data_IF_280417877631
#
_entry.id   IF_280417877631
#
_cell.length_a   1.000
_cell.length_b   1.000
_cell.length_c   1.000
_cell.angle_alpha   90.00
_cell.angle_beta   90.00
_cell.angle_gamma   90.00
#
_symmetry.space_group_name_H-M   'P 1'
#
loop_
_entity.id
_entity.type
_entity.pdbx_description
1 polymer ?
#
# COMPACT_ATOMS: atom_id res chain seq x y z
N UNK A 1 -6.23 -7.10 29.50
CA UNK A 1 -7.19 -7.12 28.17
C UNK A 1 -7.74 -5.52 27.87
N UNK A 2 -6.97 -5.15 27.01
CA UNK A 2 -7.51 -3.83 26.19
C UNK A 2 -7.32 -4.37 25.21
N UNK A 3 -9.02 -4.34 24.31
CA UNK A 3 -9.42 -4.23 22.99
C UNK A 3 -8.87 -3.33 22.72
N UNK A 4 -8.26 -3.60 21.96
CA UNK A 4 -8.41 -2.32 20.07
C UNK A 4 -10.11 -2.18 19.90
N UNK A 5 -10.63 -1.10 19.84
CA UNK A 5 -11.97 -1.32 19.64
C UNK A 5 -12.18 -1.94 18.34
N UNK A 6 -12.90 -2.92 18.54
CA UNK A 6 -13.26 -3.71 17.21
C UNK A 6 -13.73 -2.82 16.00
N UNK A 7 -13.16 -2.37 15.39
CA UNK A 7 -13.51 -0.79 14.25
C UNK A 7 -13.44 -1.49 13.03
N UNK A 8 -13.35 -3.32 12.82
CA UNK A 8 -13.20 -3.83 11.63
C UNK A 8 -14.89 -3.97 11.45
N UNK A 9 -15.14 -3.56 9.98
CA UNK A 9 -16.16 -3.83 8.82
C UNK A 9 -16.75 -5.24 8.76
N UNK A 10 -17.97 -5.36 8.71
CA UNK A 10 -18.35 -6.66 8.63
C UNK A 10 -18.41 -6.79 6.69
N UNK A 11 -18.20 -7.48 5.74
CA UNK A 11 -18.41 -7.58 4.47
C UNK A 11 -18.72 -8.81 3.91
N UNK A 12 -20.19 -8.76 3.49
CA UNK A 12 -20.84 -10.47 3.44
C UNK A 12 -20.32 -11.40 1.89
N UNK A 13 -19.30 -10.41 1.31
CA UNK A 13 -18.69 -10.56 -0.08
C UNK A 13 -19.60 -10.63 -1.02
N UNK A 14 -19.52 -11.15 -2.52
CA UNK A 14 -19.69 -11.72 -3.92
C UNK A 14 -19.18 -10.78 -4.95
N UNK A 15 -19.87 -11.03 -6.16
CA UNK A 15 -19.18 -11.52 -7.09
C UNK A 15 -19.21 -9.76 -7.64
N UNK A 16 -17.77 -9.65 -8.32
CA UNK A 16 -17.52 -8.43 -8.60
C UNK A 16 -16.66 -8.39 -9.84
N UNK A 17 -16.44 -7.30 -10.76
CA UNK A 17 -15.36 -6.89 -11.84
C UNK A 17 -14.44 -6.75 -11.13
N UNK A 18 -13.40 -7.18 -10.86
CA UNK A 18 -11.89 -7.13 -10.99
C UNK A 18 -10.87 -6.51 -12.06
N UNK A 19 -9.96 -5.24 -11.37
CA UNK A 19 -9.13 -5.12 -12.38
C UNK A 19 -9.51 -3.72 -13.49
N UNK A 20 -9.19 -3.44 -14.30
CA UNK A 20 -10.02 -2.27 -15.79
C UNK A 20 -9.21 -2.58 -17.19
N UNK A 21 -9.94 -1.94 -17.91
CA UNK A 21 -9.78 -2.24 -19.32
C UNK A 21 -8.94 -1.28 -19.58
N UNK A 22 -9.33 -0.09 -18.95
CA UNK A 22 -9.03 1.69 -19.34
C UNK A 22 -7.72 2.39 -19.24
N UNK A 23 -7.03 1.72 -18.24
CA UNK A 23 -5.63 2.18 -17.36
C UNK A 23 -4.44 1.30 -17.92
N UNK A 24 -3.63 1.04 -16.91
CA UNK A 24 -2.45 0.47 -16.86
C UNK A 24 -2.64 -0.83 -17.33
N UNK A 25 -1.45 -1.42 -17.94
CA UNK A 25 -1.68 -2.91 -18.64
C UNK A 25 -1.92 -3.76 -17.48
N UNK A 26 -0.86 -3.73 -16.17
CA UNK A 26 -1.16 -4.73 -15.40
C UNK A 26 -2.75 -5.07 -14.55
N UNK A 27 -3.56 -4.51 -14.72
CA UNK A 27 -4.87 -4.12 -14.60
C UNK A 27 -5.55 -5.18 -15.27
N UNK A 28 -5.03 -5.09 -16.37
CA UNK A 28 -5.67 -6.03 -17.51
C UNK A 28 -5.58 -7.35 -16.82
N UNK A 29 -6.43 -8.10 -17.70
CA UNK A 29 -7.80 -8.08 -18.05
C UNK A 29 -8.96 -7.43 -16.82
N UNK A 30 -9.55 -7.03 -16.96
CA UNK A 30 -11.25 -6.82 -15.92
C UNK A 30 -11.58 -8.27 -16.24
N UNK A 31 -12.15 -8.87 -15.20
CA UNK A 31 -12.43 -9.95 -15.07
C UNK A 31 -13.69 -10.26 -14.05
N UNK A 32 -14.63 -11.50 -14.05
CA UNK A 32 -14.96 -11.86 -12.72
C UNK A 32 -14.71 -12.51 -11.30
N UNK A 33 -14.77 -12.33 -10.44
CA UNK A 33 -14.23 -12.60 -9.09
C UNK A 33 -15.31 -13.03 -8.29
N UNK A 34 -15.76 -13.72 -7.55
CA UNK A 34 -16.49 -14.01 -6.13
C UNK A 34 -15.55 -14.27 -4.87
N UNK A 35 -15.67 -13.24 -3.75
CA UNK A 35 -15.25 -13.14 -2.39
C UNK A 35 -15.95 -13.41 -1.54
N UNK A 36 -15.61 -14.58 -1.01
CA UNK A 36 -16.42 -14.63 0.78
C UNK A 36 -16.54 -13.13 1.21
N UNK A 37 -17.51 -14.01 2.93
CA UNK A 37 -17.70 -13.04 3.38
C UNK A 37 -16.22 -13.07 4.41
N UNK A 38 -16.10 -11.34 4.98
CA UNK A 38 -14.62 -11.14 5.61
C UNK A 38 -15.20 -10.19 6.72
N UNK A 39 -14.29 -9.92 7.15
CA UNK A 39 -14.14 -8.61 8.07
C UNK A 39 -12.79 -7.67 7.77
N UNK A 40 -13.08 -6.84 7.52
CA UNK A 40 -11.57 -5.93 7.21
C UNK A 40 -11.44 -4.81 8.04
N UNK A 41 -10.58 -4.12 8.58
CA UNK A 41 -10.08 -2.90 8.94
C UNK A 41 -10.29 -1.65 8.40
N UNK A 42 -11.26 -0.81 9.39
CA UNK A 42 -11.83 0.79 8.92
C UNK A 42 -10.62 1.48 8.26
N UNK A 43 -9.79 1.05 8.71
CA UNK A 43 -8.72 1.97 8.85
C UNK A 43 -7.06 1.26 8.85
N UNK A 44 -6.40 2.13 7.53
CA UNK A 44 -5.02 1.51 7.70
C UNK A 44 -4.50 1.71 9.57
N UNK A 45 -3.37 0.63 9.30
CA UNK A 45 -2.78 0.24 10.78
C UNK A 45 -2.13 1.80 11.24
N UNK A 46 -2.38 2.15 12.57
CA UNK A 46 -1.81 3.44 12.82
C UNK A 46 -0.50 3.23 13.25
N UNK A 47 0.49 4.23 13.68
CA UNK A 47 1.70 4.35 14.46
C UNK A 47 1.68 3.90 16.26
N UNK A 48 0.14 4.42 16.40
CA UNK A 48 -0.58 4.00 17.84
C UNK A 48 -0.23 2.22 18.10
N UNK A 49 -1.36 2.10 17.32
CA UNK A 49 -1.14 0.37 17.15
C UNK A 49 -0.04 -0.14 17.05
N UNK A 50 0.66 0.28 15.93
CA UNK A 50 1.64 -0.51 15.91
C UNK A 50 3.25 -0.13 17.02
N UNK A 51 2.82 0.51 17.39
CA UNK A 51 3.61 1.05 18.70
C UNK A 51 3.74 0.00 19.73
N UNK A 52 2.31 -0.69 20.12
CA UNK A 52 1.75 -1.25 20.94
C UNK A 52 2.35 -2.79 20.75
N UNK A 53 2.50 -3.02 19.50
CA UNK A 53 2.84 -4.26 18.88
C UNK A 53 4.38 -4.59 19.37
N UNK A 54 5.46 -3.38 18.65
CA UNK A 54 6.84 -3.42 19.04
C UNK A 54 6.90 -3.49 20.90
N UNK A 55 6.29 -2.73 21.30
CA UNK A 55 6.33 -2.58 22.88
C UNK A 55 6.14 -4.28 23.24
N UNK A 56 5.06 -4.86 23.27
CA UNK A 56 4.92 -6.03 23.35
C UNK A 56 5.58 -7.01 23.12
N UNK A 57 6.19 -7.44 21.86
CA UNK A 57 6.93 -8.17 20.77
C UNK A 57 8.21 -8.05 21.42
N UNK A 58 8.84 -6.77 21.08
CA UNK A 58 9.67 -6.39 21.12
C UNK A 58 10.45 -6.61 19.24
N UNK A 59 9.35 -6.48 18.63
CA UNK A 59 9.59 -6.73 17.16
C UNK A 59 10.45 -5.71 16.52
N UNK A 60 11.63 -5.46 15.80
CA UNK A 60 12.64 -4.80 15.26
C UNK A 60 12.14 -5.29 13.64
N UNK A 61 11.87 -3.88 13.25
CA UNK A 61 11.21 -4.35 11.15
C UNK A 61 12.81 -4.56 11.07
N UNK A 62 12.35 -4.75 9.40
CA UNK A 62 13.26 -4.87 8.46
C UNK A 62 14.43 -3.69 8.20
N UNK A 63 13.68 -2.81 8.36
CA UNK A 63 14.21 -0.67 8.35
C UNK A 63 15.30 -0.63 9.21
N UNK A 64 14.59 -1.42 10.55
CA UNK A 64 15.77 -1.00 11.71
C UNK A 64 17.29 -2.09 11.42
N UNK A 65 17.31 -2.75 10.35
CA UNK A 65 18.40 -4.35 10.35
C UNK A 65 19.25 -4.18 9.50
N UNK A 66 20.27 -4.51 9.31
CA UNK A 66 21.42 -4.67 8.19
C UNK A 66 20.35 -5.34 7.37
N UNK A 67 20.54 -5.00 5.37
CA UNK A 67 20.26 -5.90 4.55
C UNK A 67 20.95 -7.03 4.54
N UNK A 68 20.88 -8.29 4.22
CA UNK A 68 21.26 -9.44 3.91
C UNK A 68 22.56 -9.30 2.91
N UNK A 69 23.93 -9.24 2.96
CA UNK A 69 24.47 -8.92 1.86
C UNK A 69 24.49 -9.80 0.69
N UNK A 70 24.35 -11.08 1.27
CA UNK A 70 23.83 -12.03 -0.14
C UNK A 70 22.69 -11.97 -0.84
N UNK A 71 21.57 -10.99 -0.46
CA UNK A 71 20.44 -10.72 -1.57
C UNK A 71 21.14 -9.82 -2.22
N UNK A 72 21.80 -9.45 -2.43
CA UNK A 72 23.08 -7.69 -2.50
C UNK A 72 24.11 -8.25 -2.96
N UNK A 73 24.81 -9.02 -4.03
CA UNK A 73 26.12 -9.33 -4.36
C UNK A 73 26.87 -8.08 -4.97
N UNK A 74 28.31 -7.57 -4.00
CA UNK A 74 29.03 -5.84 -4.60
C UNK A 74 28.27 -5.23 -4.47
N UNK A 75 26.69 -5.10 -3.53
CA UNK A 75 26.49 -3.65 -3.27
C UNK A 75 27.74 -3.29 -2.04
N UNK A 76 27.57 -1.97 -2.21
CA UNK A 76 28.40 -0.72 -0.73
C UNK A 76 28.40 -1.62 0.46
N UNK A 77 29.21 -2.22 1.32
CA UNK A 77 28.33 -1.79 2.92
C UNK A 77 27.28 -1.30 3.80
N UNK A 78 28.24 0.56 2.84
CA UNK A 78 27.67 1.57 3.33
C UNK A 78 25.72 1.65 2.85
N UNK A 79 25.89 1.09 2.41
CA UNK A 79 24.19 0.75 1.31
C UNK A 79 23.30 -0.06 2.36
N UNK A 80 24.00 -1.28 2.98
CA UNK A 80 23.39 -2.32 3.98
C UNK A 80 22.95 -2.11 5.37
N UNK A 81 23.43 -1.05 5.74
CA UNK A 81 23.01 -0.14 6.82
C UNK A 81 21.31 -0.32 7.28
N UNK A 82 21.23 -0.32 8.60
CA UNK A 82 19.71 0.10 8.86
C UNK A 82 19.22 1.10 7.82
N UNK A 83 18.21 0.60 7.59
CA UNK A 83 17.71 1.95 6.34
C UNK A 83 16.56 1.66 5.64
N UNK A 84 15.66 3.06 5.07
CA UNK A 84 14.55 2.40 4.31
C UNK A 84 14.56 3.60 3.31
N UNK A 85 14.00 3.26 2.08
CA UNK A 85 13.61 4.61 1.43
C UNK A 85 12.63 5.31 1.87
N UNK A 86 13.34 6.65 1.22
CA UNK A 86 12.60 7.94 1.78
C UNK A 86 12.15 8.62 0.29
N UNK A 87 11.06 9.18 0.57
CA UNK A 87 11.01 10.19 -0.90
C UNK A 87 11.56 11.38 -0.21
N UNK A 88 12.67 12.67 -0.81
CA UNK A 88 13.06 13.61 -1.03
C UNK A 88 12.87 14.26 -2.32
N UNK A 89 12.12 15.59 -2.02
CA UNK A 89 11.42 16.55 -2.65
C UNK A 89 12.42 17.12 -3.27
N UNK A 90 12.78 16.84 -4.66
CA UNK A 90 13.47 17.79 -5.15
C UNK A 90 13.44 19.52 -5.08
N UNK A 91 14.49 20.33 -5.22
CA UNK A 91 14.21 21.76 -5.14
C UNK A 91 13.59 22.41 -6.50
N UNK A 92 13.70 21.72 -7.33
CA UNK A 92 13.08 22.04 -8.48
C UNK A 92 12.80 20.93 -9.65
N UNK A 93 12.35 21.29 -11.21
CA UNK A 93 12.30 20.35 -12.42
C UNK A 93 13.49 19.09 -12.00
N UNK A 94 13.32 17.86 -12.64
CA UNK A 94 14.06 16.63 -12.66
C UNK A 94 13.72 16.12 -13.56
N UNK A 95 14.77 15.17 -14.12
CA UNK A 95 14.41 14.14 -15.17
C UNK A 95 13.54 12.57 -14.38
N UNK A 96 12.19 12.99 -14.80
CA UNK A 96 11.08 11.44 -14.54
C UNK A 96 11.71 10.47 -14.86
N UNK A 97 12.88 10.48 -15.70
CA UNK A 97 12.69 9.15 -15.96
C UNK A 97 14.06 8.49 -15.08
N UNK A 98 14.58 9.01 -14.24
CA UNK A 98 15.10 8.38 -13.28
C UNK A 98 14.80 8.55 -11.49
N UNK A 99 14.30 7.80 -11.17
CA UNK A 99 13.74 7.74 -10.21
C UNK A 99 14.71 7.76 -8.84
N UNK A 100 15.70 7.78 -8.83
CA UNK A 100 17.04 7.90 -8.14
C UNK A 100 16.80 9.96 -7.98
N UNK A 101 16.40 10.21 -8.70
CA UNK A 101 16.08 11.74 -8.31
C UNK A 101 14.78 12.34 -7.11
N UNK A 102 14.66 11.39 -6.30
CA UNK A 102 13.67 11.57 -5.30
C UNK A 102 13.18 10.30 -4.89
N UNK A 103 13.71 9.30 -4.96
CA UNK A 103 14.04 8.13 -4.04
C UNK A 103 15.32 8.08 -3.42
N UNK A 104 15.74 8.04 -2.21
CA UNK A 104 16.76 7.90 -1.44
C UNK A 104 16.90 6.69 -0.56
N UNK A 105 17.37 5.98 -0.45
CA UNK A 105 18.10 5.17 0.70
C UNK A 105 18.63 5.50 1.87
N UNK A 106 17.91 5.76 2.67
CA UNK A 106 18.42 6.41 4.03
C UNK A 106 18.75 5.71 5.28
N UNK A 107 19.91 6.06 5.79
CA UNK A 107 20.28 5.21 7.24
C UNK A 107 19.51 5.55 8.14
N UNK A 108 19.05 5.24 8.48
CA UNK A 108 18.27 5.24 10.03
C UNK A 108 16.76 6.01 9.99
N UNK A 109 16.38 6.06 8.77
CA UNK A 109 15.08 6.39 8.41
C UNK A 109 14.23 4.78 8.34
N UNK A 110 13.10 4.47 9.79
CA UNK A 110 12.54 3.54 9.68
C UNK A 110 11.27 3.63 10.23
N UNK A 111 10.28 3.29 10.94
CA UNK A 111 8.93 3.38 11.51
C UNK A 111 8.65 4.73 12.29
N UNK A 112 9.72 4.57 13.17
CA UNK A 112 9.84 5.41 14.04
C UNK A 112 10.64 6.91 13.28
N UNK A 113 11.14 6.81 12.71
CA UNK A 113 11.54 7.93 12.27
C UNK A 113 11.95 8.32 10.58
N UNK A 114 9.87 8.57 10.20
CA UNK A 114 9.65 8.52 8.83
C UNK A 114 10.34 9.29 7.84
N UNK A 115 10.89 10.47 8.20
CA UNK A 115 11.40 11.08 7.28
C UNK A 115 12.57 10.93 7.12
N UNK A 116 13.57 10.15 7.48
CA UNK A 116 14.91 9.98 7.99
C UNK A 116 15.39 10.07 9.58
N UNK A 117 16.67 10.08 9.39
CA UNK A 117 17.29 9.53 11.44
C UNK A 117 17.00 10.18 12.67
N UNK A 118 17.13 11.37 11.85
CA UNK A 118 16.36 12.61 12.77
C UNK A 118 15.01 13.22 12.75
N UNK A 119 14.59 12.44 12.48
CA UNK A 119 12.81 12.72 12.47
C UNK A 119 12.08 11.74 13.98
N UNK A 120 10.91 11.96 14.31
CA UNK A 120 10.06 11.28 15.51
C UNK A 120 8.55 11.48 14.91
N UNK A 121 8.00 10.55 15.73
CA UNK A 121 6.70 10.23 15.80
C UNK A 121 5.78 11.28 16.23
N UNK A 122 6.06 12.35 16.72
CA UNK A 122 6.01 13.78 17.45
C UNK A 122 4.75 14.06 16.35
N UNK A 123 3.17 13.93 16.97
CA UNK A 123 1.98 14.34 16.04
C UNK A 123 1.46 13.20 15.22
N UNK A 124 2.02 12.38 15.16
CA UNK A 124 1.67 11.27 13.88
C UNK A 124 1.18 9.78 14.95
N UNK A 125 0.81 9.43 15.73
CA UNK A 125 0.48 8.87 16.54
C UNK A 125 -1.10 8.06 15.79
N UNK A 126 -1.68 8.84 15.23
CA UNK A 126 -2.76 8.44 14.02
C UNK A 126 -3.09 8.69 12.87
N UNK A 127 -2.06 8.68 11.97
CA UNK A 127 -1.18 8.56 11.02
C UNK A 127 -0.82 6.51 10.90
N UNK A 128 -1.11 6.24 9.68
CA UNK A 128 -0.66 4.97 9.25
C UNK A 128 0.88 5.30 9.38
N UNK A 129 0.99 3.54 9.82
CA UNK A 129 2.44 3.18 9.98
C UNK A 129 2.93 3.23 8.95
N UNK A 130 4.35 3.22 8.42
CA UNK A 130 5.12 3.64 7.47
C UNK A 130 6.83 2.66 7.72
N UNK A 131 7.15 2.50 6.27
CA UNK A 131 8.87 1.56 6.74
C UNK A 131 8.19 0.41 6.89
N UNK A 132 7.49 -0.48 6.68
CA UNK A 132 7.03 -1.68 6.99
C UNK A 132 7.33 -2.30 5.63
N UNK A 133 7.83 -3.74 5.91
CA UNK A 133 7.99 -4.59 5.19
C UNK A 133 6.89 -5.75 5.19
N UNK A 134 6.36 -6.44 3.59
CA UNK A 134 5.43 -7.51 4.23
C UNK A 134 5.65 -8.28 5.25
N UNK A 135 6.60 -8.96 5.74
CA UNK A 135 7.17 -9.91 6.83
C UNK A 135 6.62 -8.95 7.98
N UNK A 136 6.89 -7.44 8.20
CA UNK A 136 6.49 -6.28 9.38
C UNK A 136 5.20 -6.46 9.63
N UNK A 137 4.28 -6.13 8.43
CA UNK A 137 2.73 -6.18 8.07
C UNK A 137 2.35 -7.72 8.70
N UNK A 138 3.12 -8.68 8.00
CA UNK A 138 2.40 -9.81 8.79
C UNK A 138 2.76 -10.29 10.28
N UNK A 139 3.52 -9.85 10.49
CA UNK A 139 4.32 -10.09 11.86
C UNK A 139 3.00 -9.55 13.32
N UNK A 140 2.49 -8.46 12.73
CA UNK A 140 1.60 -7.46 13.12
C UNK A 140 0.06 -8.38 13.27
N UNK A 141 0.07 -8.20 11.80
CA UNK A 141 -1.20 -9.16 11.92
C UNK A 141 -1.56 -10.34 12.37
N UNK A 142 -0.79 -11.33 12.70
CA UNK A 142 -0.45 -12.34 13.54
C UNK A 142 -0.63 -12.54 14.71
N UNK A 143 -0.08 -10.88 15.32
CA UNK A 143 0.20 -10.89 16.83
C UNK A 143 -1.29 -10.65 17.05
N UNK A 144 -2.24 -9.60 16.56
CA UNK A 144 -3.52 -9.55 16.79
C UNK A 144 -4.28 -10.24 16.56
N UNK A 145 -4.22 -11.77 16.07
CA UNK A 145 -4.82 -12.83 15.50
C UNK A 145 -5.48 -12.31 14.45
N UNK A 146 -5.57 -11.66 13.39
CA UNK A 146 -5.76 -11.35 12.13
C UNK A 146 -4.54 -12.15 11.12
N UNK A 147 -5.15 -11.36 9.54
CA UNK A 147 -4.34 -12.00 8.42
C UNK A 147 -4.35 -10.76 7.77
N UNK A 148 -3.60 -10.46 6.39
CA UNK A 148 -3.30 -9.49 5.40
C UNK A 148 -4.84 -9.63 4.63
N UNK A 149 -5.22 -8.39 4.02
CA UNK A 149 -5.99 -8.95 2.83
C UNK A 149 -5.66 -9.36 1.42
N UNK A 150 -6.74 -9.98 1.02
CA UNK A 150 -6.16 -10.44 -0.30
C UNK A 150 -6.30 -9.13 -1.61
N UNK A 151 -5.22 -9.07 -2.34
CA UNK A 151 -5.64 -8.30 -3.71
C UNK A 151 -7.15 -8.23 -4.04
N UNK A 152 -8.17 -9.38 -4.19
CA UNK A 152 -9.14 -9.32 -4.59
C UNK A 152 -10.33 -8.64 -3.42
N UNK A 153 -10.07 -9.09 -1.96
CA UNK A 153 -10.36 -8.73 -1.02
C UNK A 153 -10.72 -7.13 -0.80
N UNK A 154 -9.20 -6.88 -1.18
CA UNK A 154 -8.79 -5.27 -0.72
C UNK A 154 -9.77 -4.46 -1.96
N UNK A 155 -9.51 -5.46 -3.25
CA UNK A 155 -10.05 -4.32 -4.14
C UNK A 155 -11.67 -4.54 -4.32
N UNK A 156 -12.01 -5.64 -3.92
CA UNK A 156 -14.01 -5.56 -3.76
C UNK A 156 -14.10 -4.69 -2.41
N UNK A 157 -13.59 -4.58 -1.11
CA UNK A 157 -14.04 -3.77 -0.07
C UNK A 157 -13.54 -2.06 -0.58
N UNK A 158 -12.66 -2.07 -1.39
CA UNK A 158 -12.12 -0.51 -1.82
C UNK A 158 -13.07 0.17 -2.79
N UNK A 159 -14.29 -1.00 -3.31
CA UNK A 159 -14.94 -0.48 -4.52
C UNK A 159 -16.22 -0.07 -3.65
N UNK A 160 -16.55 -0.54 -2.80
CA UNK A 160 -17.45 0.14 -1.76
C UNK A 160 -18.99 -0.50 -1.88
N UNK A 161 -19.32 -0.92 -2.84
CA UNK A 161 -20.37 -1.74 -3.17
C UNK A 161 -20.98 -1.21 -4.28
N UNK A 162 -20.26 -0.34 -5.26
CA UNK A 162 -20.74 0.72 -6.08
C UNK A 162 -20.33 -0.61 -7.42
N UNK A 163 -21.20 0.26 -8.23
CA UNK A 163 -20.84 -0.09 -10.48
C UNK A 163 -18.82 -0.05 -10.39
N UNK A 164 -18.13 -0.37 -11.12
CA UNK A 164 -17.00 0.01 -11.62
C UNK A 164 -17.05 0.96 -12.03
N UNK A 165 -15.99 2.21 -10.99
CA UNK A 165 -15.59 3.85 -11.62
C UNK A 165 -14.15 3.67 -11.25
N UNK A 166 -13.80 4.99 -11.86
CA UNK A 166 -12.70 5.49 -12.03
C UNK A 166 -11.99 5.53 -10.27
N UNK A 167 -12.66 5.79 -9.29
CA UNK A 167 -12.12 6.05 -7.90
C UNK A 167 -13.03 5.34 -6.91
N UNK A 168 -12.77 5.22 -5.82
CA UNK A 168 -13.89 4.59 -5.14
C UNK A 168 -15.09 5.59 -4.38
N UNK A 169 -15.10 6.73 -4.90
CA UNK A 169 -16.31 7.29 -4.83
C UNK A 169 -16.94 8.01 -6.43
N UNK A 170 -16.36 7.29 -7.36
CA UNK A 170 -16.93 8.04 -8.39
C UNK A 170 -15.79 8.06 -9.14
N UNK A 171 -16.19 8.89 -10.53
CA UNK A 171 -15.74 8.69 -12.12
C UNK A 171 -14.42 10.43 -12.16
N UNK A 172 -14.97 11.47 -10.82
CA UNK A 172 -14.47 12.74 -10.78
C UNK A 172 -13.39 12.66 -9.41
N UNK A 173 -12.11 12.88 -10.06
CA UNK A 173 -11.27 13.21 -8.40
C UNK A 173 -11.74 13.78 -7.03
N UNK A 174 -12.16 15.00 -7.60
CA UNK A 174 -12.75 15.62 -6.60
C UNK A 174 -14.36 16.12 -6.34
N UNK A 175 -14.92 15.91 -5.32
CA UNK A 175 -16.40 15.95 -5.16
C UNK A 175 -16.65 17.52 -5.33
N UNK A 176 -17.65 18.14 -5.82
CA UNK A 176 -17.82 19.34 -5.87
C UNK A 176 -16.37 20.51 -5.24
N UNK A 177 -15.47 20.42 -6.04
CA UNK A 177 -14.41 20.82 -5.84
C UNK A 177 -13.53 20.00 -4.24
N UNK A 178 -13.88 19.32 -3.74
CA UNK A 178 -13.22 18.91 -2.42
C UNK A 178 -12.50 17.77 -2.67
N UNK A 179 -11.04 17.44 -2.02
CA UNK A 179 -10.46 16.35 -2.70
C UNK A 179 -10.82 15.24 -1.75
N UNK A 180 -11.22 13.84 -2.23
CA UNK A 180 -11.27 12.93 -1.29
C UNK A 180 -10.56 11.83 -0.63
N UNK A 181 -9.07 12.06 -1.55
CA UNK A 181 -8.45 11.46 -0.39
C UNK A 181 -7.26 12.26 -0.48
N UNK A 182 -6.04 11.47 0.15
CA UNK A 182 -4.64 12.37 0.42
C UNK A 182 -3.94 11.66 -1.05
N UNK A 183 -3.30 12.45 -2.06
CA UNK A 183 -2.68 12.64 -3.22
C UNK A 183 -1.78 13.63 -3.51
N UNK A 184 -0.74 13.53 -4.69
CA UNK A 184 0.10 14.80 -4.40
C UNK A 184 -0.95 16.43 -5.56
N UNK A 185 -0.93 16.91 -5.68
CA UNK A 185 -1.28 18.14 -5.92
C UNK A 185 -0.20 18.89 -6.79
N UNK A 186 -0.28 19.51 -8.01
CA UNK A 186 0.73 20.08 -8.49
C UNK A 186 2.19 19.25 -9.37
N UNK A 187 2.92 19.69 -9.89
CA UNK A 187 4.31 19.41 -10.41
C UNK A 187 4.75 18.14 -9.54
N UNK A 188 4.30 16.79 -9.87
CA UNK A 188 5.52 15.46 -9.35
C UNK A 188 6.88 15.74 -9.74
N UNK A 189 7.87 15.65 -9.37
CA UNK A 189 7.96 15.47 -7.53
C UNK A 189 8.47 16.64 -7.02
N UNK A 190 8.49 17.61 -7.55
CA UNK A 190 8.98 19.00 -7.24
C UNK A 190 8.25 19.58 -6.20
N UNK A 191 7.13 19.87 -6.67
CA UNK A 191 6.11 20.64 -6.26
C UNK A 191 4.87 20.50 -5.81
N UNK A 192 4.54 19.89 -4.47
CA UNK A 192 3.42 19.84 -3.89
C UNK A 192 2.90 21.13 -3.28
N UNK A 193 1.19 21.58 -3.83
CA UNK A 193 0.81 22.79 -3.52
C UNK A 193 -0.39 22.09 -2.39
N UNK A 194 -0.67 21.00 -1.84
CA UNK A 194 -1.17 20.69 -0.63
C UNK A 194 -2.33 20.93 -0.56
N UNK A 195 -3.28 21.03 -1.71
CA UNK A 195 -5.15 21.47 -1.93
C UNK A 195 -5.99 20.37 -1.04
N UNK A 196 -5.20 19.23 -0.77
CA UNK A 196 -5.82 18.45 -0.20
C UNK A 196 -5.34 18.44 1.41
N UNK A 197 -4.62 19.25 1.76
CA UNK A 197 -4.65 20.02 2.87
C UNK A 197 -3.22 19.02 4.06
N UNK A 198 -2.54 18.04 3.17
CA UNK A 198 -1.25 17.24 3.79
C UNK A 198 -0.21 16.60 2.32
N UNK A 199 0.86 17.34 2.64
CA UNK A 199 2.50 17.13 2.12
C UNK A 199 2.65 15.53 2.42
N UNK A 200 2.29 14.75 3.63
CA UNK A 200 2.81 13.43 3.94
C UNK A 200 1.76 12.88 4.26
N UNK A 201 1.86 11.65 4.64
CA UNK A 201 0.70 11.06 5.28
C UNK A 201 -0.48 11.72 6.01
N UNK A 202 -1.29 11.50 5.75
CA UNK A 202 -2.67 12.25 6.68
C UNK A 202 -3.05 11.38 7.85
N UNK A 203 -3.47 11.75 8.83
CA UNK A 203 -4.46 10.55 9.76
C UNK A 203 -5.12 10.23 9.45
N UNK A 204 -5.67 8.53 10.03
CA UNK A 204 -6.18 8.00 9.52
C UNK A 204 -7.75 8.30 9.47
N UNK A 205 -8.79 8.20 8.54
CA UNK A 205 -10.32 8.75 8.54
C UNK A 205 -9.99 10.38 8.03
N UNK A 206 -9.26 11.03 7.91
CA UNK A 206 -9.28 12.47 7.42
C UNK A 206 -10.08 12.78 6.15
N UNK A 207 -11.00 11.91 5.31
CA UNK A 207 -11.54 11.93 3.94
C UNK A 207 -12.26 11.12 4.46
N UNK A 208 -13.84 10.87 3.42
CA UNK A 208 -14.92 10.50 3.93
C UNK A 208 -14.57 8.63 3.40
N UNK A 209 -15.41 8.29 3.77
CA UNK A 209 -15.49 6.98 4.16
C UNK A 209 -15.95 6.15 2.63
N UNK A 210 -15.86 5.29 2.00
CA UNK A 210 -16.46 4.49 1.26
C UNK A 210 -18.04 4.18 1.31
N UNK A 211 -18.69 3.24 0.53
CA UNK A 211 -19.98 2.90 0.45
C UNK A 211 -19.98 1.88 1.73
N UNK A 212 -18.68 1.03 2.15
CA UNK A 212 -18.80 -0.02 3.01
C UNK A 212 -18.35 0.43 4.70
N UNK A 213 -18.03 1.78 4.30
CA UNK A 213 -17.38 2.50 5.44
C UNK A 213 -16.20 2.59 6.04
N UNK A 214 -15.39 1.99 4.46
CA UNK A 214 -13.83 1.62 4.59
C UNK A 214 -13.20 3.77 4.51
N UNK A 215 -12.10 3.74 4.99
CA UNK A 215 -11.74 4.86 4.94
C UNK A 215 -9.97 4.64 4.59
N UNK A 216 -9.56 5.77 3.87
CA UNK A 216 -8.12 5.77 3.07
C UNK A 216 -7.77 4.59 1.84
N UNK A 217 -9.11 4.33 1.69
CA UNK A 217 -8.63 2.92 0.50
C UNK A 217 -8.37 3.36 -1.18
N UNK A 218 -8.00 4.47 -1.38
CA UNK A 218 -7.21 5.15 -1.63
C UNK A 218 -6.31 6.51 -1.24
N UNK A 219 -5.28 6.38 -2.29
CA UNK A 219 -4.41 7.92 -1.28
C UNK A 219 -3.63 7.43 -0.24
N UNK A 220 -2.90 8.38 0.63
CA UNK A 220 -2.51 8.27 1.84
C UNK A 220 -1.25 7.57 1.51
N UNK A 221 -1.30 5.82 2.04
CA UNK A 221 -0.43 4.72 1.90
C UNK A 221 -1.00 4.29 0.96
N UNK A 222 -0.07 3.34 0.44
CA UNK A 222 0.11 1.97 -0.53
C UNK A 222 -0.03 0.75 0.95
N UNK A 223 -0.89 -0.30 0.54
CA UNK A 223 -1.03 -1.21 1.43
C UNK A 223 -0.85 -2.08 1.08
N UNK A 224 0.27 -3.35 1.69
CA UNK A 224 0.37 -4.48 1.60
C UNK A 224 -0.77 -5.32 1.17
N UNK A 225 -1.02 -6.21 0.12
CA UNK A 225 -1.71 -7.79 0.39
C UNK A 225 -1.40 -8.86 0.73
N UNK A 226 -1.87 -10.41 0.53
CA UNK A 226 -1.04 -10.87 0.80
C UNK A 226 -0.72 -11.83 -0.19
N UNK A 227 -0.77 -11.96 -1.56
CA UNK A 227 -0.76 -12.27 -3.06
C UNK A 227 0.71 -12.20 -3.84
N UNK A 228 0.86 -12.88 -3.74
CA UNK A 228 2.04 -13.07 -4.52
C UNK A 228 1.91 -12.11 -5.97
N UNK A 229 2.80 -11.72 -6.75
CA UNK A 229 1.84 -10.66 -8.09
C UNK A 229 2.38 -11.41 -8.64
N UNK A 230 1.36 -11.51 -9.78
CA UNK A 230 1.34 -12.24 -11.64
C UNK A 230 0.40 -11.07 -12.34
N UNK A 231 0.41 -11.51 -13.46
CA UNK A 231 -0.80 -10.78 -14.39
C UNK A 231 -1.91 -11.57 -14.16
N UNK A 232 -2.85 -10.87 -14.46
CA UNK A 232 -4.64 -11.00 -14.29
C UNK A 232 -4.50 -12.02 -15.70
N UNK A 233 -4.30 -12.04 -16.72
CA UNK A 233 -3.94 -12.86 -17.75
C UNK A 233 -3.86 -14.41 -17.64
N UNK A 234 -3.02 -14.63 -16.18
CA UNK A 234 -2.72 -16.04 -16.16
C UNK A 234 -4.04 -16.44 -14.70
N UNK A 235 -4.82 -15.81 -14.53
CA UNK A 235 -5.54 -16.06 -13.66
C UNK A 235 -6.78 -17.18 -14.39
N UNK A 236 -6.40 -18.46 -14.27
CA UNK A 236 -7.49 -19.32 -15.11
C UNK A 236 -8.69 -19.31 -14.68
N UNK A 237 -9.73 -18.96 -15.47
CA UNK A 237 -11.30 -18.79 -15.32
C UNK A 237 -11.60 -19.41 -17.14
N UNK A 238 -12.52 -20.18 -17.07
CA UNK A 238 -13.49 -20.42 -18.16
C UNK A 238 -14.63 -19.07 -18.29
N UNK A 239 -14.33 -18.07 -19.59
CA UNK A 239 -14.74 -16.75 -19.36
C UNK A 239 -16.61 -16.50 -19.55
N UNK A 240 -16.88 -18.03 -18.69
CA UNK A 240 -18.30 -17.91 -18.21
C UNK A 240 -18.56 -17.90 -16.96
N UNK A 241 -17.53 -17.97 -16.16
CA UNK A 241 -17.34 -18.19 -14.18
C UNK A 241 -16.41 -17.21 -13.77
N UNK A 242 -17.01 -16.72 -12.90
CA UNK A 242 -16.02 -15.81 -11.25
C UNK A 242 -15.06 -16.80 -10.51
N UNK A 243 -14.07 -16.13 -10.60
CA UNK A 243 -13.08 -17.54 -9.33
C UNK A 243 -12.90 -17.08 -8.38
N UNK A 244 -13.31 -18.38 -7.68
CA UNK A 244 -13.66 -18.01 -6.52
C UNK A 244 -12.12 -17.81 -5.39
N UNK A 245 -12.60 -16.67 -4.82
CA UNK A 245 -11.14 -16.68 -3.96
C UNK A 245 -9.98 -16.52 -4.26
N UNK A 246 -9.46 -15.92 -5.27
CA UNK A 246 -8.27 -16.09 -5.56
C UNK A 246 -7.47 -15.69 -4.75
N UNK A 247 -6.16 -16.02 -4.29
CA UNK A 247 -5.03 -16.24 -4.02
C UNK A 247 -4.01 -15.65 -4.21
N UNK A 248 -3.75 -15.05 -5.27
CA UNK A 248 -2.61 -14.63 -6.04
C UNK A 248 -1.79 -15.90 -6.79
N UNK A 249 -0.87 -15.44 -7.53
CA UNK A 249 0.71 -16.47 -7.57
C UNK A 249 1.06 -17.26 -6.60
N UNK A 250 2.20 -17.58 -7.47
CA UNK A 250 3.38 -18.32 -7.00
C UNK A 250 4.11 -17.75 -6.44
N UNK A 251 5.26 -17.87 -5.30
CA UNK A 251 6.27 -17.11 -4.95
C UNK A 251 7.77 -17.24 -6.16
N UNK A 252 7.78 -17.96 -6.61
CA UNK A 252 8.90 -18.68 -7.30
C UNK A 252 8.74 -18.04 -8.97
N UNK A 253 7.42 -17.46 -8.91
CA UNK A 253 7.61 -16.72 -10.33
C UNK A 253 7.05 -15.13 -9.93
N UNK A 254 6.58 -14.82 -9.10
CA UNK A 254 6.55 -13.41 -8.49
C UNK A 254 7.98 -12.60 -8.72
N UNK A 255 9.01 -12.46 -10.04
CA UNK A 255 9.96 -11.99 -9.96
C UNK A 255 9.58 -10.87 -11.17
N UNK A 256 10.68 -9.48 -10.93
CA UNK A 256 10.69 -8.74 -12.14
C UNK A 256 11.66 -9.05 -12.75
N UNK A 257 11.53 -9.87 -13.85
CA UNK A 257 13.32 -9.75 -14.80
C UNK A 257 13.47 -8.50 -15.05
N UNK A 258 13.79 -7.44 -14.90
CA UNK A 258 14.85 -7.01 -15.26
C UNK A 258 15.11 -6.27 -13.67
N UNK A 259 14.75 -6.57 -12.32
CA UNK A 259 15.61 -6.56 -11.42
C UNK A 259 16.62 -7.90 -11.30
N UNK A 260 17.62 -6.95 -11.19
CA UNK A 260 18.92 -8.30 -11.12
C UNK A 260 18.87 -9.17 -9.45
N UNK A 261 17.93 -8.42 -8.54
CA UNK A 261 17.55 -9.29 -7.53
C UNK A 261 16.75 -10.07 -7.14
N UNK A 262 16.81 -11.42 -7.37
CA UNK A 262 16.16 -12.38 -6.94
C UNK A 262 14.71 -12.33 -6.15
N UNK A 263 14.50 -11.37 -5.42
CA UNK A 263 13.86 -10.44 -4.60
C UNK A 263 12.08 -10.72 -5.07
N UNK A 264 11.33 -11.48 -4.50
CA UNK A 264 10.09 -11.85 -5.01
C UNK A 264 9.37 -10.94 -4.52
N UNK A 265 7.86 -10.28 -5.26
CA UNK A 265 7.11 -9.58 -5.39
C UNK A 265 5.57 -9.97 -4.75
N UNK A 266 5.09 -8.68 -3.72
CA UNK A 266 4.28 -9.31 -3.33
C UNK A 266 2.90 -7.79 -4.01
N UNK A 267 1.46 -8.10 -4.26
CA UNK A 267 0.44 -7.02 -4.57
C UNK A 267 0.57 -5.92 -3.42
N UNK A 268 0.65 -4.82 -3.98
CA UNK A 268 0.34 -3.47 -3.23
C UNK A 268 -0.67 -2.79 -3.92
N UNK A 269 -1.52 -2.34 -3.20
CA UNK A 269 -3.39 -1.71 -3.17
C UNK A 269 -3.13 -0.27 -2.59
N UNK A 270 -3.81 0.57 -4.07
CA UNK A 270 -4.51 2.11 -3.13
C UNK A 270 -4.02 3.14 -3.50
N UNK A 271 -2.42 3.29 -3.97
CA UNK A 271 -1.73 4.45 -4.55
C UNK A 271 -1.44 4.84 -3.01
N UNK A 272 -0.78 5.99 -3.19
CA UNK A 272 -0.29 6.90 -1.73
C UNK A 272 -0.43 8.87 -1.89
N UNK A 273 -0.32 8.87 -0.94
CA UNK A 273 0.39 10.45 -0.85
C UNK A 273 1.13 11.49 -1.53
N UNK A 274 1.64 10.40 -2.11
CA UNK A 274 2.86 10.88 -3.61
C UNK A 274 2.28 10.19 -4.34
N UNK A 275 1.07 9.79 -5.03
CA UNK A 275 0.83 9.30 -5.95
C UNK A 275 0.09 10.59 -6.96
N UNK A 276 0.71 11.09 -8.12
CA UNK A 276 0.29 12.32 -8.83
C UNK A 276 -0.50 12.44 -10.26
N UNK A 277 -1.56 13.07 -10.69
CA UNK A 277 -2.35 13.09 -12.06
C UNK A 277 -1.56 12.95 -13.59
N UNK A 278 -0.16 13.33 -13.19
CA UNK A 278 0.98 13.54 -14.03
C UNK A 278 2.08 12.82 -14.15
N UNK A 279 2.09 11.66 -13.13
CA UNK A 279 2.68 10.82 -13.03
C UNK A 279 2.34 9.10 -12.86
N UNK A 280 1.61 9.41 -11.84
CA UNK A 280 1.12 8.00 -10.64
C UNK A 280 0.07 8.09 -10.81
N UNK A 281 -1.08 7.54 -11.72
CA UNK A 281 -2.61 7.42 -11.50
C UNK A 281 -3.36 5.90 -10.32
N UNK A 282 -2.62 5.88 -9.71
CA UNK A 282 -2.92 4.43 -8.80
C UNK A 282 -3.65 4.28 -7.40
N UNK A 283 -4.07 5.78 -7.27
CA UNK A 283 -5.02 5.55 -6.14
C UNK A 283 -6.15 5.53 -6.94
N UNK A 284 -6.44 4.41 -7.45
CA UNK A 284 -7.88 3.83 -7.98
C UNK A 284 -7.76 2.53 -7.40
N UNK A 285 -9.01 1.92 -7.31
CA UNK A 285 -9.52 0.38 -6.45
C UNK A 285 -8.69 -0.09 -7.57
N UNK A 286 -8.80 -0.71 -8.84
CA UNK A 286 -8.15 -1.67 -9.78
C UNK A 286 -6.64 -1.09 -9.87
N UNK A 287 -5.74 -0.03 -9.33
CA UNK A 287 -4.91 0.10 -9.76
C UNK A 287 -4.10 -0.95 -8.83
N UNK A 288 -2.45 -1.48 -9.01
CA UNK A 288 -1.80 -2.59 -8.52
C UNK A 288 -0.49 -1.80 -8.82
N UNK A 289 0.40 -2.79 -7.73
CA UNK A 289 1.96 -2.61 -8.07
C UNK A 289 2.34 -3.84 -7.22
N UNK A 290 3.79 -4.45 -8.31
CA UNK A 290 4.41 -5.58 -7.78
C UNK A 290 5.62 -4.56 -6.56
N UNK A 291 5.68 -5.11 -5.37
CA UNK A 291 6.89 -4.62 -3.98
C UNK A 291 7.55 -5.60 -4.31
N UNK A 292 9.11 -5.62 -4.02
CA UNK A 292 9.85 -6.41 -3.51
C UNK A 292 9.31 -6.74 -1.93
N UNK A 293 9.24 -7.80 -1.48
CA UNK A 293 9.01 -7.81 -0.05
C UNK A 293 9.65 -7.57 1.06
N UNK A 294 11.16 -7.23 0.47
CA UNK A 294 11.93 -6.66 2.10
C UNK A 294 12.39 -5.17 2.02
N UNK A 295 11.35 -4.54 0.74
CA UNK A 295 12.29 -3.03 0.29
C UNK A 295 10.69 -2.09 1.12
N UNK A 296 11.04 -1.43 2.39
CA UNK A 296 10.44 -0.66 3.00
C UNK A 296 10.29 0.72 2.15
N UNK A 297 9.08 1.44 2.22
CA UNK A 297 9.35 2.74 1.91
C UNK A 297 8.60 4.01 2.97
N UNK A 298 8.74 4.73 2.46
CA UNK A 298 7.94 6.07 3.57
C UNK A 298 6.63 6.72 3.22
N UNK A 299 5.95 5.61 2.06
CA UNK A 299 4.54 5.53 1.84
C UNK A 299 3.79 4.13 1.95
N UNK A 300 4.68 2.95 1.97
CA UNK A 300 3.54 1.66 2.16
C UNK A 300 3.46 1.43 3.61
N UNK A 301 2.24 0.95 3.91
CA UNK A 301 1.86 0.80 5.23
C UNK A 301 0.82 -0.62 4.89
N UNK A 302 -0.06 -1.01 6.10
CA UNK A 302 -1.31 -2.02 5.69
C UNK A 302 -2.56 -1.79 6.55
N UNK A 303 -3.27 -2.62 6.22
CA UNK A 303 -4.54 -2.61 6.80
C UNK A 303 -4.63 -4.25 7.26
N UNK A 304 -5.90 -4.88 8.44
CA UNK A 304 -5.72 -6.25 8.76
C UNK A 304 -7.27 -6.85 7.98
N UNK A 305 -7.65 -7.95 8.06
CA UNK A 305 -8.57 -9.00 7.86
C UNK A 305 -8.84 -9.88 8.81
N UNK A 306 -10.37 -10.03 8.83
CA UNK A 306 -10.17 -11.60 9.87
C UNK A 306 -11.40 -12.63 8.68
N UNK A 307 -11.62 -13.79 8.90
CA UNK A 307 -12.24 -14.80 7.90
C UNK A 307 -12.38 -15.99 8.64
#
# INVERSE_FOLDING_TARGET
>A
MSVVADTMIEIDGGVFLMGSNDHYPEERPAHKVRVGPFRIDRYPVTNREFSRFVSATGHVTAAERPADPRDYPGADPALLVPSSVVFVQPSGPVDMSNTHNWWHYVAGANWRHPRGPFTQLDGLDDHPVVHVTFADAQAYAKWIGKDLPTEAEWEYAARGGQEPSEFAWGDSLTVRGRHQANTWQGEFPWMNVEEDGHRWTSPVGSYPPNGYGLYDMIGNVWEWTSDWYQQHDRLQSKACCAIDNPRGGERQRSHDPNDGSAIPRRVMKGGSHLCAPNYCRRYRPAARMAQPIDTSTCHVGFRCVER
#
